data_IF_709638914976
#
_entry.id   IF_709638914976
#
_cell.length_a   1.000
_cell.length_b   1.000
_cell.length_c   1.000
_cell.angle_alpha   90.00
_cell.angle_beta   90.00
_cell.angle_gamma   90.00
#
_symmetry.space_group_name_H-M   'P 1'
#
loop_
_entity.id
_entity.type
_entity.pdbx_description
1 polymer ?
#
# COMPACT_ATOMS: atom_id res chain seq x y z
N UNK A 1 1.32 -7.57 -10.39
CA UNK A 1 2.93 -7.02 -10.38
C UNK A 1 3.54 -6.05 -11.64
N UNK A 2 4.24 -5.26 -10.77
CA UNK A 2 4.74 -3.73 -11.82
C UNK A 2 6.40 -4.47 -12.61
N UNK A 3 6.61 -4.01 -13.74
CA UNK A 3 8.39 -3.93 -13.59
C UNK A 3 8.38 -2.58 -14.63
N UNK A 4 9.81 -2.21 -14.64
CA UNK A 4 10.06 -1.11 -15.23
C UNK A 4 11.45 -2.01 -16.21
N UNK A 5 11.40 -1.67 -17.63
CA UNK A 5 12.28 -1.69 -18.54
C UNK A 5 12.84 -0.70 -19.67
N UNK A 6 13.92 -0.08 -18.79
CA UNK A 6 13.94 1.49 -19.43
C UNK A 6 12.86 2.31 -18.99
N UNK A 7 12.22 3.11 -20.12
CA UNK A 7 11.33 3.70 -20.32
C UNK A 7 9.74 3.34 -20.35
N UNK A 8 9.91 2.30 -20.05
CA UNK A 8 8.76 1.00 -20.45
C UNK A 8 8.35 0.82 -19.00
N UNK A 9 6.84 0.60 -18.70
CA UNK A 9 6.42 0.12 -17.45
C UNK A 9 5.19 -0.85 -17.87
N UNK A 10 5.16 -2.23 -17.61
CA UNK A 10 4.72 -3.37 -17.05
C UNK A 10 3.77 -3.52 -16.09
N UNK A 11 2.38 -3.68 -16.68
CA UNK A 11 1.16 -3.97 -15.62
C UNK A 11 1.07 -5.70 -15.66
N UNK A 12 1.60 -6.66 -15.14
CA UNK A 12 0.88 -7.98 -15.08
C UNK A 12 -0.17 -8.10 -14.23
N UNK A 13 -0.61 -7.15 -13.36
CA UNK A 13 -1.85 -7.26 -12.32
C UNK A 13 -2.07 -5.46 -11.93
N UNK A 14 -3.28 -5.12 -11.82
CA UNK A 14 -3.74 -4.13 -11.58
C UNK A 14 -5.09 -4.19 -10.60
N UNK A 15 -4.66 -3.25 -9.78
CA UNK A 15 -6.26 -3.80 -8.34
C UNK A 15 -6.02 -1.58 -8.11
N UNK A 16 -7.03 -1.08 -7.69
CA UNK A 16 -7.24 -0.04 -6.87
C UNK A 16 -6.94 0.41 -5.84
N UNK A 17 -6.40 1.37 -5.85
CA UNK A 17 -5.80 1.48 -4.05
C UNK A 17 -7.04 2.15 -3.19
N UNK A 18 -7.06 1.80 -1.64
CA UNK A 18 -7.41 2.00 -0.56
C UNK A 18 -9.56 2.00 -1.05
N UNK A 19 -9.66 1.27 0.12
CA UNK A 19 -10.93 1.07 0.40
C UNK A 19 -12.30 0.96 -0.62
N UNK A 20 -11.47 0.41 -1.94
CA UNK A 20 -12.41 0.13 -3.02
C UNK A 20 -12.16 -1.81 -3.21
N UNK A 21 -13.30 -1.99 -3.36
CA UNK A 21 -13.84 -3.81 -3.89
C UNK A 21 -13.29 -3.71 -4.65
N UNK A 22 -12.82 -3.27 -5.85
CA UNK A 22 -11.90 -3.68 -7.22
C UNK A 22 -11.40 -4.91 -6.79
N UNK A 23 -11.55 -5.82 -7.49
CA UNK A 23 -10.75 -7.26 -7.86
C UNK A 23 -9.64 -6.87 -8.29
N UNK A 24 -8.63 -7.44 -7.88
CA UNK A 24 -7.26 -7.70 -8.60
C UNK A 24 -7.62 -8.11 -9.96
N UNK A 25 -6.76 -7.60 -11.13
CA UNK A 25 -7.16 -8.55 -12.41
C UNK A 25 -6.05 -8.52 -12.38
N UNK A 26 -6.05 -9.49 -13.31
CA UNK A 26 -4.49 -9.80 -13.90
C UNK A 26 -4.35 -9.86 -15.78
N UNK A 27 -3.25 -9.51 -16.26
CA UNK A 27 -2.91 -8.68 -17.84
C UNK A 27 -2.00 -10.43 -18.18
N UNK A 28 -2.55 -10.56 -19.02
CA UNK A 28 -1.65 -11.88 -20.29
C UNK A 28 -1.81 -11.59 -21.74
N UNK A 29 -1.76 -10.94 -22.68
CA UNK A 29 -0.22 -10.09 -22.27
C UNK A 29 -0.33 -8.57 -21.03
N UNK A 30 1.24 -8.36 -20.22
CA UNK A 30 0.65 -7.25 -19.22
C UNK A 30 0.60 -5.86 -20.48
N UNK A 31 -0.21 -4.94 -19.68
CA UNK A 31 -0.10 -3.78 -20.05
C UNK A 31 0.73 -3.11 -20.16
N UNK A 32 1.22 -2.41 -21.00
CA UNK A 32 2.60 -1.79 -21.54
C UNK A 32 2.68 0.03 -21.63
N UNK A 33 3.27 0.58 -20.74
CA UNK A 33 3.00 2.35 -20.76
C UNK A 33 4.75 2.61 -21.06
N UNK A 34 4.62 3.83 -22.11
CA UNK A 34 5.39 4.67 -22.17
C UNK A 34 5.87 5.76 -21.47
N UNK A 35 6.59 5.66 -20.29
CA UNK A 35 6.37 6.57 -19.26
C UNK A 35 6.80 8.07 -19.41
N UNK A 36 7.47 7.96 -20.37
CA UNK A 36 8.36 9.66 -20.88
C UNK A 36 7.30 10.15 -21.95
N UNK A 37 6.45 9.71 -22.99
CA UNK A 37 5.37 9.80 -23.38
C UNK A 37 4.05 10.26 -22.57
N UNK A 38 3.42 9.18 -21.58
CA UNK A 38 2.55 8.79 -21.19
C UNK A 38 2.86 8.86 -19.42
N UNK A 39 3.48 9.72 -19.08
CA UNK A 39 3.47 9.46 -17.50
C UNK A 39 1.99 8.72 -16.79
N UNK A 40 1.08 9.50 -17.18
CA UNK A 40 0.02 8.88 -16.73
C UNK A 40 -1.24 7.63 -16.48
N UNK A 41 0.06 6.68 -17.63
CA UNK A 41 -0.31 5.57 -17.97
C UNK A 41 -2.08 5.44 -18.19
N UNK A 42 -2.51 6.50 -19.66
CA UNK A 42 -3.41 6.50 -19.72
C UNK A 42 -3.89 5.10 -21.22
N UNK A 43 -2.75 5.26 -21.79
CA UNK A 43 -2.99 5.07 -23.40
C UNK A 43 -1.62 3.73 -23.14
N UNK A 44 -2.46 2.20 -23.26
CA UNK A 44 -1.81 1.09 -23.49
C UNK A 44 -0.84 1.02 -24.36
N UNK A 45 0.21 0.47 -24.62
CA UNK A 45 0.61 0.02 -26.04
C UNK A 45 0.48 -0.87 -26.43
N UNK A 46 0.41 -1.33 -27.80
CA UNK A 46 0.22 -2.58 -28.41
C UNK A 46 1.18 -3.76 -28.20
N UNK A 47 0.96 -4.71 -26.79
CA UNK A 47 1.96 -5.78 -26.83
C UNK A 47 2.81 -6.81 -27.72
N UNK A 48 2.01 -6.99 -28.96
CA UNK A 48 2.61 -7.85 -29.71
C UNK A 48 3.93 -7.07 -30.04
N UNK A 49 3.96 -6.18 -30.43
CA UNK A 49 5.66 -5.12 -31.08
C UNK A 49 6.47 -5.50 -29.50
N UNK A 50 6.28 -6.12 -28.37
CA UNK A 50 6.88 -6.09 -27.49
C UNK A 50 7.38 -7.66 -26.36
N UNK A 51 7.09 -8.90 -27.35
CA UNK A 51 6.99 -9.59 -26.99
C UNK A 51 8.32 -10.34 -26.36
N UNK A 52 9.86 -9.64 -27.01
CA UNK A 52 10.69 -10.37 -25.90
C UNK A 52 10.95 -9.64 -24.49
N UNK A 53 10.33 -7.78 -24.85
CA UNK A 53 10.53 -7.72 -23.49
C UNK A 53 9.44 -8.01 -22.40
N UNK A 54 8.28 -8.45 -22.78
CA UNK A 54 7.30 -9.00 -22.08
C UNK A 54 7.94 -10.36 -21.40
N UNK A 55 8.49 -11.23 -22.19
CA UNK A 55 9.11 -12.59 -21.69
C UNK A 55 10.27 -12.34 -20.61
N UNK A 56 10.95 -11.19 -21.11
CA UNK A 56 12.57 -10.66 -20.24
C UNK A 56 12.12 -10.03 -18.69
N UNK A 57 10.70 -9.30 -18.93
CA UNK A 57 10.09 -9.13 -17.74
C UNK A 57 9.50 -10.26 -16.74
N UNK A 58 8.97 -11.02 -17.44
CA UNK A 58 7.97 -11.65 -17.04
C UNK A 58 9.39 -12.57 -15.75
N UNK A 59 10.48 -13.32 -16.77
CA UNK A 59 11.43 -13.86 -15.71
C UNK A 59 12.08 -12.84 -14.61
N UNK A 60 12.63 -11.92 -14.72
CA UNK A 60 13.00 -10.69 -13.47
C UNK A 60 11.92 -10.42 -12.48
N UNK A 61 10.41 -10.33 -13.18
CA UNK A 61 9.81 -10.86 -11.88
C UNK A 61 9.52 -11.50 -11.11
N UNK A 62 9.44 -13.03 -11.31
CA UNK A 62 9.27 -14.42 -10.73
C UNK A 62 10.97 -14.93 -10.14
N UNK A 63 12.01 -14.07 -11.22
CA UNK A 63 13.46 -13.65 -9.97
C UNK A 63 13.23 -13.24 -8.75
N UNK A 64 13.06 -11.73 -9.37
CA UNK A 64 12.48 -10.83 -7.83
C UNK A 64 11.79 -11.72 -6.74
N UNK A 65 10.44 -12.01 -7.03
CA UNK A 65 9.86 -12.56 -5.99
C UNK A 65 10.35 -13.70 -5.33
N UNK A 66 11.32 -14.81 -6.12
CA UNK A 66 11.65 -15.60 -5.50
C UNK A 66 12.91 -15.31 -4.71
N UNK A 67 13.38 -13.96 -4.78
CA UNK A 67 14.30 -13.43 -4.14
C UNK A 67 14.48 -13.06 -2.67
N UNK A 68 12.67 -12.77 -2.37
CA UNK A 68 12.10 -12.11 -0.91
C UNK A 68 11.87 -12.94 -0.76
N UNK A 69 12.21 -12.57 1.25
CA UNK A 69 11.55 -13.21 2.40
C UNK A 69 10.81 -12.61 2.55
N UNK A 70 9.42 -13.62 2.47
CA UNK A 70 8.34 -13.21 3.23
C UNK A 70 7.51 -13.98 4.56
N UNK A 71 8.92 -14.23 4.82
CA UNK A 71 8.26 -14.97 6.44
C UNK A 71 7.82 -14.03 7.72
N UNK A 72 8.13 -13.05 7.48
CA UNK A 72 7.83 -12.02 8.76
C UNK A 72 7.30 -10.72 8.16
N UNK A 73 6.05 -10.78 7.60
CA UNK A 73 5.19 -9.15 7.43
C UNK A 73 4.67 -8.53 9.00
N UNK A 74 5.59 -7.28 8.80
CA UNK A 74 5.65 -6.61 9.99
C UNK A 74 4.51 -5.85 10.68
N UNK A 75 3.48 -5.49 9.61
CA UNK A 75 2.20 -5.52 9.58
C UNK A 75 1.03 -6.08 9.71
N UNK A 76 0.85 -7.53 10.27
CA UNK A 76 -0.63 -8.28 10.58
C UNK A 76 -0.70 -8.41 11.46
N UNK A 77 -0.45 -7.99 12.56
CA UNK A 77 -1.05 -7.77 13.94
C UNK A 77 -0.47 -6.35 14.71
N UNK A 78 -1.21 -5.73 16.18
CA UNK A 78 -0.83 -5.24 16.82
C UNK A 78 -0.68 -5.76 18.11
N UNK A 79 0.65 -5.84 18.52
CA UNK A 79 0.92 -6.11 19.88
C UNK A 79 0.25 -5.60 20.87
N UNK A 80 -0.50 -5.79 22.44
CA UNK A 80 -1.24 -5.11 23.04
C UNK A 80 -0.15 -4.35 23.76
N UNK A 81 1.44 -4.84 23.81
CA UNK A 81 2.20 -3.97 24.93
C UNK A 81 2.81 -2.91 24.63
N UNK A 82 2.59 -2.40 23.18
CA UNK A 82 2.68 -1.03 22.02
C UNK A 82 1.36 0.01 22.44
N UNK A 83 0.71 -0.54 22.78
CA UNK A 83 -0.60 -0.06 22.97
C UNK A 83 -0.11 1.49 24.15
N UNK A 84 -0.61 2.40 23.78
CA UNK A 84 -0.43 3.62 24.90
C UNK A 84 -1.65 3.43 25.82
N UNK A 85 -1.92 2.60 26.90
CA UNK A 85 -2.50 2.60 28.06
C UNK A 85 -2.99 3.48 29.13
N UNK A 86 -3.92 4.59 28.81
CA UNK A 86 -4.35 5.41 30.41
C UNK A 86 -5.12 4.19 31.51
N UNK A 87 -5.78 3.20 30.99
CA UNK A 87 -6.76 2.63 32.07
C UNK A 87 -6.62 0.95 31.26
N UNK A 88 -6.46 0.14 32.21
CA UNK A 88 -6.53 -1.08 31.61
C UNK A 88 -7.22 -1.82 32.11
N UNK A 89 -8.24 -1.76 32.45
CA UNK A 89 -9.64 -1.83 32.95
C UNK A 89 -10.99 -1.64 31.52
N UNK A 90 -10.22 -0.58 30.96
CA UNK A 90 -11.28 -0.40 29.70
C UNK A 90 -10.48 -1.11 28.36
N UNK A 91 -9.80 -1.93 28.48
CA UNK A 91 -9.28 -2.60 27.62
C UNK A 91 -8.03 -1.40 26.62
N UNK A 92 -8.02 -0.73 27.47
CA UNK A 92 -7.20 0.19 26.57
C UNK A 92 -8.01 1.17 26.27
N UNK A 93 -9.23 1.51 25.91
CA UNK A 93 -9.99 2.62 24.46
C UNK A 93 -10.21 3.69 25.40
N UNK A 94 -9.53 4.64 25.15
CA UNK A 94 -9.97 5.96 25.57
C UNK A 94 -11.62 6.19 24.49
N UNK A 95 -12.41 6.60 25.73
CA UNK A 95 -13.67 7.36 25.12
C UNK A 95 -13.40 9.05 25.11
N UNK A 96 -14.10 9.43 24.27
CA UNK A 96 -14.55 10.87 24.74
C UNK A 96 -14.56 11.64 25.99
N UNK A 97 -15.45 10.77 26.58
CA UNK A 97 -15.18 10.94 28.26
C UNK A 97 -14.20 11.18 28.85
N UNK A 98 -13.11 10.47 28.69
CA UNK A 98 -11.44 9.80 29.36
C UNK A 98 -11.00 11.49 29.26
N UNK A 99 -11.25 11.91 28.17
CA UNK A 99 -10.51 13.17 27.51
C UNK A 99 -10.68 14.54 28.35
N UNK A 100 -11.82 14.62 29.27
CA UNK A 100 -12.45 15.69 30.18
C UNK A 100 -11.81 15.82 31.30
N UNK A 101 -11.00 15.00 31.84
CA UNK A 101 -10.52 14.89 33.32
C UNK A 101 -9.36 15.85 33.57
N UNK A 102 -8.51 16.55 32.76
CA UNK A 102 -7.20 17.68 32.86
C UNK A 102 -7.87 18.68 32.26
N UNK A 103 -9.10 19.54 32.82
CA UNK A 103 -8.84 20.75 32.81
C UNK A 103 -8.67 21.15 34.50
N UNK A 104 -7.78 21.47 34.62
CA UNK A 104 -7.19 22.26 35.93
C UNK A 104 -8.49 23.14 36.17
N UNK A 105 -9.16 22.90 37.58
CA UNK A 105 -9.67 23.72 38.04
C UNK A 105 -8.44 25.22 38.42
N UNK A 106 -8.75 26.26 37.95
CA UNK A 106 -8.23 27.58 38.55
C UNK A 106 -8.81 28.20 38.15
N UNK A 107 -9.50 28.27 39.26
CA UNK A 107 -10.34 29.67 39.56
C UNK A 107 -9.76 31.20 39.86
N UNK A 108 -9.27 32.28 38.63
CA UNK A 108 -8.96 32.94 39.01
C UNK A 108 -10.03 34.22 39.91
N UNK A 109 -10.08 34.57 40.84
CA UNK A 109 -11.42 35.54 41.49
C UNK A 109 -10.50 36.63 40.72
N UNK A 110 -11.05 37.92 40.33
CA UNK A 110 -10.51 39.28 39.81
C UNK A 110 -11.72 39.79 40.81
N UNK A 111 -11.30 41.04 41.80
CA UNK A 111 -12.04 41.64 42.18
C UNK A 111 -12.71 42.86 41.58
#
# INVERSE_FOLDING_TARGET
>A
AVKMFGRYKLWFSTKSSHYNNDVELYHNPPLIFDILEDPGESNPLDPTKYVEMIESARTQVEEHKASVDWTYPLCLARDKKYLICSDERSDCRITPADVDLEEGAQSIAVD
#
